data_IF_575514431758
#
_entry.id   IF_575514431758
#
_cell.length_a   1.000
_cell.length_b   1.000
_cell.length_c   1.000
_cell.angle_alpha   90.00
_cell.angle_beta   90.00
_cell.angle_gamma   90.00
#
_symmetry.space_group_name_H-M   'P 1'
#
loop_
_entity.id
_entity.type
_entity.pdbx_description
1 polymer ?
#
# COMPACT_ATOMS: atom_id res chain seq x y z
N UNK A 1 8.45 3.04 16.30
CA UNK A 1 7.76 4.16 15.82
C UNK A 1 7.62 5.29 16.19
N UNK A 2 8.40 6.58 15.78
CA UNK A 2 7.57 7.80 16.52
C UNK A 2 6.36 7.72 16.13
N UNK A 3 5.51 7.67 16.98
CA UNK A 3 3.99 7.94 16.63
C UNK A 3 3.26 8.58 15.72
N UNK A 4 2.35 8.51 14.49
CA UNK A 4 1.99 9.14 13.65
C UNK A 4 1.04 10.67 14.25
N UNK A 5 1.66 11.71 13.58
CA UNK A 5 1.15 13.01 13.75
C UNK A 5 -0.29 13.06 13.02
N UNK A 6 -1.30 12.90 13.47
CA UNK A 6 -2.51 12.58 12.73
C UNK A 6 -2.94 14.19 11.91
N UNK A 7 -2.67 15.36 12.84
CA UNK A 7 -2.64 16.62 11.90
C UNK A 7 -2.06 17.12 10.84
N UNK A 8 -0.91 16.43 10.87
CA UNK A 8 0.13 17.06 10.01
C UNK A 8 -0.47 15.76 8.82
N UNK A 9 -0.69 14.56 8.81
CA UNK A 9 -1.48 13.57 7.72
C UNK A 9 -2.86 14.10 7.60
N UNK A 10 -3.58 15.06 8.22
CA UNK A 10 -4.76 15.21 7.77
C UNK A 10 -4.86 16.15 6.81
N UNK A 11 -3.64 17.10 7.28
CA UNK A 11 -3.38 18.04 6.81
C UNK A 11 -2.52 18.01 5.17
N UNK A 12 -1.79 17.15 5.01
CA UNK A 12 -1.17 16.33 3.70
C UNK A 12 -2.19 16.07 2.99
N UNK A 13 -3.50 15.29 3.54
CA UNK A 13 -4.47 14.73 2.60
C UNK A 13 -5.01 15.77 1.82
N UNK A 14 -5.65 16.95 3.13
CA UNK A 14 -6.44 17.62 2.60
C UNK A 14 -5.71 18.97 2.01
N UNK A 15 -4.67 19.00 1.81
CA UNK A 15 -4.13 19.71 0.82
C UNK A 15 -3.30 19.22 -0.66
N UNK A 16 -2.92 18.10 -0.55
CA UNK A 16 -2.66 17.20 -1.58
C UNK A 16 -3.70 17.22 -2.47
N UNK A 17 -3.76 17.64 -4.09
CA UNK A 17 -4.51 17.27 -4.93
C UNK A 17 -5.92 18.03 -4.83
N UNK A 18 -6.31 18.22 -3.83
CA UNK A 18 -7.26 18.95 -3.65
C UNK A 18 -7.47 20.54 -3.77
N UNK A 19 -6.44 21.52 -3.45
CA UNK A 19 -5.97 22.60 -3.65
C UNK A 19 -4.59 23.05 -4.14
N UNK A 20 -4.48 23.23 -5.30
CA UNK A 20 -3.43 23.39 -5.91
C UNK A 20 -2.77 24.47 -5.44
N UNK A 21 -3.45 25.87 -4.69
CA UNK A 21 -2.60 26.91 -3.88
C UNK A 21 -2.05 26.60 -3.10
N UNK A 22 -2.07 25.62 -2.11
CA UNK A 22 -1.63 25.08 -1.15
C UNK A 22 -0.54 24.09 -0.98
N UNK A 23 0.71 23.97 -0.92
CA UNK A 23 1.39 23.11 -0.63
C UNK A 23 1.36 21.94 0.37
N UNK A 24 1.22 20.80 0.25
CA UNK A 24 1.00 19.81 1.27
C UNK A 24 2.26 19.37 1.84
N UNK A 25 2.00 19.11 3.04
CA UNK A 25 3.10 18.75 3.96
C UNK A 25 4.19 17.43 3.29
N UNK A 26 5.43 17.86 3.18
CA UNK A 26 6.47 17.32 2.65
C UNK A 26 6.49 15.89 3.01
N UNK A 27 6.28 15.70 4.60
CA UNK A 27 6.61 14.23 5.09
C UNK A 27 5.17 13.48 4.52
N UNK A 28 4.11 14.39 4.99
CA UNK A 28 2.68 13.22 4.55
C UNK A 28 2.10 13.44 3.10
N UNK A 29 3.02 13.86 1.85
CA UNK A 29 2.73 14.60 0.72
C UNK A 29 2.04 12.74 0.30
N UNK A 30 0.54 12.72 -0.87
CA UNK A 30 0.31 11.89 -1.25
C UNK A 30 1.11 12.23 -2.44
N UNK A 31 1.43 11.13 -3.41
CA UNK A 31 1.78 10.73 -4.85
C UNK A 31 0.75 10.03 -5.30
N UNK A 32 0.86 10.20 -6.50
CA UNK A 32 -0.02 10.06 -7.56
C UNK A 32 1.18 8.80 -8.37
N UNK A 33 0.73 7.50 -8.61
CA UNK A 33 2.06 6.70 -9.43
C UNK A 33 0.78 5.98 -10.04
N UNK A 34 1.83 5.86 -11.15
CA UNK A 34 1.05 5.23 -12.43
C UNK A 34 2.30 4.53 -13.43
N UNK A 35 1.90 3.96 -14.16
CA UNK A 35 2.47 2.67 -14.84
C UNK A 35 3.08 3.95 -16.11
N UNK A 36 4.43 4.31 -16.55
CA UNK A 36 4.94 4.65 -17.61
C UNK A 36 6.28 4.00 -18.31
N UNK A 37 5.47 3.52 -19.03
CA UNK A 37 6.71 2.60 -19.88
C UNK A 37 7.52 3.48 -20.82
N UNK A 38 7.37 4.53 -21.12
CA UNK A 38 8.43 5.56 -21.81
C UNK A 38 9.14 5.91 -21.18
N UNK A 39 9.52 6.08 -19.41
CA UNK A 39 10.27 6.08 -18.91
C UNK A 39 10.37 5.43 -17.68
N UNK A 40 10.18 3.91 -17.89
CA UNK A 40 10.33 2.84 -17.30
C UNK A 40 9.51 2.51 -15.74
N UNK A 41 8.80 3.30 -15.29
CA UNK A 41 7.98 3.64 -14.63
C UNK A 41 6.91 2.32 -14.20
N UNK A 42 6.84 1.89 -13.37
CA UNK A 42 5.96 0.45 -13.44
C UNK A 42 5.52 0.90 -11.51
N UNK A 43 3.84 1.10 -11.60
CA UNK A 43 3.20 0.97 -10.41
C UNK A 43 3.88 -0.49 -9.52
N UNK A 44 4.13 -1.40 -9.72
CA UNK A 44 4.69 -2.37 -8.93
C UNK A 44 6.18 -2.18 -8.47
N UNK A 45 7.00 -1.64 -8.94
CA UNK A 45 8.36 -1.61 -9.01
C UNK A 45 8.29 -0.29 -7.40
N UNK A 46 7.31 0.47 -7.75
CA UNK A 46 7.11 1.97 -6.62
C UNK A 46 6.57 0.98 -5.48
N UNK A 47 5.20 0.26 -5.45
CA UNK A 47 5.14 -0.30 -4.41
C UNK A 47 5.86 -1.40 -3.52
N UNK A 48 7.10 -2.00 -4.33
CA UNK A 48 8.07 -2.98 -3.79
C UNK A 48 8.70 -2.07 -2.81
N UNK A 49 9.69 -1.13 -3.45
CA UNK A 49 10.44 -0.50 -3.14
C UNK A 49 9.90 0.78 -2.01
N UNK A 50 8.74 1.30 -1.80
CA UNK A 50 8.16 1.75 -0.72
C UNK A 50 7.90 0.49 0.40
N UNK A 51 7.53 -0.90 -0.04
CA UNK A 51 6.82 -1.40 1.26
C UNK A 51 8.36 -2.25 1.91
N UNK A 52 9.70 -2.49 0.74
CA UNK A 52 11.01 -2.29 1.11
C UNK A 52 11.33 -1.54 2.42
N UNK A 53 11.05 -0.55 2.46
CA UNK A 53 11.55 0.87 2.98
C UNK A 53 10.51 1.40 4.37
N UNK A 54 9.51 0.95 4.64
CA UNK A 54 8.23 1.33 5.59
C UNK A 54 8.69 0.65 6.70
N UNK A 55 8.15 1.08 7.71
CA UNK A 55 7.92 0.52 9.55
C UNK A 55 7.25 -0.03 9.15
N UNK A 56 5.50 0.30 8.55
CA UNK A 56 4.40 -0.21 8.49
C UNK A 56 3.69 -0.02 7.43
N UNK A 57 3.05 -0.76 6.96
CA UNK A 57 1.93 -0.69 5.57
C UNK A 57 0.43 -0.65 6.14
N UNK A 58 -0.34 -0.14 4.84
CA UNK A 58 -1.76 -0.28 4.95
C UNK A 58 -2.12 -0.15 3.50
N UNK A 59 -2.50 -1.20 2.83
CA UNK A 59 -3.35 -1.18 1.60
C UNK A 59 -4.58 -1.67 1.75
N UNK A 60 -5.32 -0.67 1.10
CA UNK A 60 -6.92 -0.39 0.70
C UNK A 60 -7.24 -0.82 -0.86
N UNK A 61 -8.02 -1.43 -1.09
CA UNK A 61 -8.10 -2.13 -2.53
C UNK A 61 -9.79 -2.31 -2.71
N UNK A 62 -10.26 -1.96 -3.82
CA UNK A 62 -11.68 -2.37 -4.05
C UNK A 62 -11.45 -4.34 -4.14
N UNK A 63 -10.67 -5.12 -4.54
CA UNK A 63 -10.46 -6.38 -4.88
C UNK A 63 -9.34 -6.99 -4.71
N UNK A 64 -8.80 -8.26 -4.90
CA UNK A 64 -7.70 -9.03 -4.62
C UNK A 64 -7.42 -10.01 -5.84
N UNK A 65 -7.17 -10.16 -6.45
CA UNK A 65 -6.60 -11.39 -6.92
C UNK A 65 -5.62 -12.33 -6.57
N UNK A 66 -4.98 -13.20 -7.24
CA UNK A 66 -3.72 -14.50 -7.32
C UNK A 66 -2.63 -13.63 -8.04
N UNK A 67 -3.29 -13.14 -9.45
CA UNK A 67 -2.46 -12.81 -10.33
C UNK A 67 -2.02 -11.15 -9.85
N UNK A 68 -2.53 -10.59 -8.92
CA UNK A 68 -2.04 -9.09 -8.66
C UNK A 68 -1.32 -9.32 -7.45
N UNK A 69 -1.61 -9.76 -6.19
CA UNK A 69 -0.46 -10.75 -5.52
C UNK A 69 0.46 -11.22 -5.33
N UNK A 70 0.51 -12.30 -6.24
CA UNK A 70 1.47 -13.31 -6.83
C UNK A 70 3.11 -12.28 -7.33
N UNK A 71 2.99 -11.07 -7.69
CA UNK A 71 3.79 -10.53 -7.96
C UNK A 71 4.83 -9.91 -6.53
N UNK A 72 4.00 -9.56 -5.64
CA UNK A 72 4.47 -8.84 -4.27
C UNK A 72 4.91 -10.01 -3.38
N UNK A 73 4.19 -11.24 -3.44
CA UNK A 73 4.64 -12.36 -2.53
C UNK A 73 6.23 -12.44 -2.18
N UNK A 74 7.04 -12.73 -2.66
CA UNK A 74 8.31 -12.31 -2.17
C UNK A 74 8.73 -11.26 -1.21
N UNK A 75 8.24 -9.94 -1.67
CA UNK A 75 8.31 -8.92 -0.64
C UNK A 75 7.37 -9.01 0.37
N UNK A 76 6.23 -9.59 0.87
CA UNK A 76 5.62 -9.54 1.61
C UNK A 76 6.18 -10.64 2.45
N UNK A 77 6.81 -11.66 1.97
CA UNK A 77 7.30 -12.88 2.76
C UNK A 77 8.52 -11.70 3.48
N UNK A 78 9.33 -11.16 2.79
CA UNK A 78 10.70 -10.14 3.33
C UNK A 78 10.61 -9.24 4.41
N UNK A 79 9.01 -8.68 4.12
CA UNK A 79 8.21 -8.59 5.42
C UNK A 79 7.77 -9.04 6.75
N UNK A 80 7.63 -10.32 6.68
CA UNK A 80 7.34 -11.07 7.79
C UNK A 80 8.58 -11.05 8.17
N UNK A 81 9.59 -11.53 7.79
CA UNK A 81 10.92 -12.17 8.01
C UNK A 81 11.53 -10.96 8.95
N UNK A 82 11.30 -9.59 8.25
CA UNK A 82 12.23 -8.43 9.08
C UNK A 82 10.72 -8.20 10.34
N UNK A 83 9.49 -8.75 10.62
CA UNK A 83 8.56 -8.38 11.53
C UNK A 83 8.26 -7.12 11.05
N UNK A 84 7.63 -6.49 9.95
CA UNK A 84 7.13 -5.51 9.62
C UNK A 84 5.51 -5.95 9.60
N UNK A 85 4.75 -4.60 9.89
CA UNK A 85 3.37 -5.09 10.34
C UNK A 85 2.63 -4.60 9.41
N UNK A 86 1.67 -5.37 8.90
CA UNK A 86 0.28 -4.57 7.83
C UNK A 86 -0.98 -4.54 8.09
N UNK A 87 -1.68 -4.04 7.23
CA UNK A 87 -3.03 -4.23 6.91
C UNK A 87 -3.35 -4.20 5.75
N UNK A 88 -4.68 -5.01 5.26
CA UNK A 88 -4.78 -4.74 4.04
C UNK A 88 -6.39 -4.78 3.78
N UNK A 89 -7.19 -4.10 3.64
CA UNK A 89 -8.30 -3.77 3.58
C UNK A 89 -8.77 -3.96 2.56
N UNK A 90 -10.23 -4.87 1.94
CA UNK A 90 -10.59 -5.14 0.65
C UNK A 90 -12.15 -5.25 0.96
N UNK A 91 -13.14 -5.47 -0.07
CA UNK A 91 -14.38 -5.69 -0.04
C UNK A 91 -15.00 -7.29 -0.60
N UNK A 92 -15.65 -8.09 0.07
CA UNK A 92 -16.06 -8.81 -0.39
C UNK A 92 -17.56 -8.64 -1.52
N UNK A 93 -17.85 -7.13 -1.98
CA UNK A 93 -18.70 -7.02 -2.58
C UNK A 93 -18.68 -7.76 -4.03
N UNK A 94 -19.82 -8.82 -4.20
CA UNK A 94 -19.96 -9.44 -5.50
C UNK A 94 -19.39 -9.86 -5.90
N UNK A 95 -18.31 -10.69 -4.96
CA UNK A 95 -17.02 -11.68 -5.00
C UNK A 95 -15.99 -11.48 -5.60
N UNK A 96 -15.49 -10.00 -5.96
CA UNK A 96 -14.82 -9.71 -6.86
C UNK A 96 -13.27 -10.17 -6.37
N UNK A 97 -12.91 -10.38 -5.16
CA UNK A 97 -11.82 -10.55 -4.58
C UNK A 97 -11.99 -12.10 -4.54
N UNK A 98 -10.89 -13.07 -5.10
CA UNK A 98 -10.59 -14.06 -5.14
C UNK A 98 -10.31 -15.25 -3.20
N UNK A 99 -10.81 -15.94 -3.27
CA UNK A 99 -10.81 -16.91 -2.00
C UNK A 99 -8.82 -17.09 -1.58
N UNK A 100 -8.77 -17.74 -3.09
CA UNK A 100 -7.85 -18.19 -3.00
C UNK A 100 -6.45 -17.49 -2.25
N UNK A 101 -6.36 -15.57 -2.95
CA UNK A 101 -5.58 -14.66 -2.75
C UNK A 101 -6.21 -14.71 -1.28
N UNK A 102 -7.03 -13.91 -1.02
CA UNK A 102 -6.98 -14.19 0.53
C UNK A 102 -6.79 -14.96 1.83
N UNK A 103 -6.81 -16.28 1.30
CA UNK A 103 -6.24 -17.45 2.31
C UNK A 103 -4.80 -17.28 2.10
N UNK A 104 -4.70 -16.92 0.82
CA UNK A 104 -2.42 -17.08 0.73
C UNK A 104 -2.40 -15.39 1.30
N UNK A 105 -2.75 -14.28 1.59
CA UNK A 105 -2.65 -13.88 2.41
C UNK A 105 -2.84 -13.91 4.10
N UNK A 106 -3.39 -14.73 4.16
CA UNK A 106 -3.73 -15.20 5.63
C UNK A 106 -2.65 -16.32 6.24
N UNK A 107 -1.35 -16.89 5.01
CA UNK A 107 -0.44 -17.20 5.56
C UNK A 107 0.15 -16.53 6.10
N UNK A 108 0.13 -14.92 5.66
CA UNK A 108 1.45 -14.19 6.38
C UNK A 108 1.06 -13.92 7.91
N UNK A 109 2.34 -13.78 8.94
CA UNK A 109 1.70 -13.91 10.11
C UNK A 109 1.82 -12.43 10.89
N UNK A 110 2.18 -11.84 9.72
CA UNK A 110 2.45 -9.76 9.88
C UNK A 110 1.39 -8.91 9.65
N UNK A 111 0.25 -9.82 8.90
CA UNK A 111 -0.39 -9.18 7.82
C UNK A 111 -2.18 -9.37 8.20
N UNK A 112 -2.83 -8.66 8.65
CA UNK A 112 -4.21 -8.37 8.47
C UNK A 112 -4.89 -7.80 7.87
N UNK A 113 -6.09 -8.43 7.26
CA UNK A 113 -6.73 -8.67 6.30
C UNK A 113 -8.05 -8.79 6.71
#
# INVERSE_FOLDING_TARGET
>A
MLGMNYENIQSGLSTAFLDKNISSNVLYRPQFISNDYKNGRKVLSTIEDELLHCDSFLISVAFITMGGITPLLQTLRTLEDKGIKGKILTTDYLAFSEPKALDKLATFSNIET
#
